data_IF_459763469248
#
_entry.id   IF_459763469248
#
_cell.length_a   1.000
_cell.length_b   1.000
_cell.length_c   1.000
_cell.angle_alpha   90.00
_cell.angle_beta   90.00
_cell.angle_gamma   90.00
#
_symmetry.space_group_name_H-M   'P 1'
#
loop_
_entity.id
_entity.type
_entity.pdbx_description
1 polymer ?
#
# COMPACT_ATOMS: atom_id res chain seq x y z
N UNK A 1 -15.09 -11.22 4.63
CA UNK A 1 -14.48 -10.63 3.53
C UNK A 1 -13.67 -9.55 3.25
N UNK A 2 -12.11 -9.61 3.19
CA UNK A 2 -11.81 -8.31 3.40
C UNK A 2 -11.54 -7.90 1.83
N UNK A 3 -11.53 -6.94 1.07
CA UNK A 3 -11.17 -5.75 -0.17
C UNK A 3 -9.94 -5.72 -0.54
N UNK A 4 -9.49 -5.46 -1.75
CA UNK A 4 -8.06 -5.16 -2.41
C UNK A 4 -8.41 -3.75 -2.23
N UNK A 5 -7.88 -2.85 -1.91
CA UNK A 5 -7.71 -1.10 -1.91
C UNK A 5 -6.35 -0.52 -2.58
N UNK A 6 -6.36 0.05 -3.30
CA UNK A 6 -5.03 0.68 -3.84
C UNK A 6 -5.00 2.26 -3.75
N UNK A 7 -4.32 2.90 -2.51
CA UNK A 7 -4.58 3.83 -2.14
C UNK A 7 -3.24 4.98 -2.63
N UNK A 8 -2.35 3.99 -3.61
CA UNK A 8 -1.16 4.60 -4.32
C UNK A 8 -1.64 5.49 -5.43
N UNK A 9 -2.43 4.92 -6.13
CA UNK A 9 -2.57 5.19 -7.48
C UNK A 9 -4.08 4.76 -8.35
N UNK A 10 -4.52 5.91 -9.13
CA UNK A 10 -5.87 4.83 -9.82
C UNK A 10 -5.28 4.56 -11.45
N UNK A 11 -6.46 3.71 -12.29
CA UNK A 11 -6.10 3.68 -13.74
C UNK A 11 -5.84 5.03 -14.08
N UNK A 12 -5.97 4.66 -15.32
CA UNK A 12 -5.74 6.21 -16.70
C UNK A 12 -6.81 6.13 -16.95
N UNK A 13 -7.99 4.98 -16.69
CA UNK A 13 -9.40 4.99 -17.26
C UNK A 13 -10.45 5.65 -16.51
N UNK A 14 -9.86 5.94 -15.31
CA UNK A 14 -10.65 6.35 -13.73
C UNK A 14 -11.00 7.77 -14.26
N UNK A 15 -12.10 8.02 -13.74
CA UNK A 15 -13.29 9.24 -14.13
C UNK A 15 -12.47 10.67 -13.41
N UNK A 16 -11.62 10.22 -12.11
CA UNK A 16 -10.85 11.26 -11.50
C UNK A 16 -9.49 11.91 -12.51
N UNK A 17 -9.07 10.94 -12.80
CA UNK A 17 -8.16 10.96 -14.17
C UNK A 17 -8.47 11.77 -15.16
N UNK A 18 -9.13 11.11 -15.69
CA UNK A 18 -9.92 11.59 -17.04
C UNK A 18 -10.27 12.99 -16.94
N UNK A 19 -11.01 13.39 -15.49
CA UNK A 19 -11.49 14.94 -15.56
C UNK A 19 -10.59 15.42 -15.24
N UNK A 20 -8.94 15.39 -14.44
CA UNK A 20 -7.98 15.99 -13.85
C UNK A 20 -6.99 16.20 -15.46
N UNK A 21 -7.12 15.10 -16.21
CA UNK A 21 -6.27 15.44 -17.50
C UNK A 21 -7.33 16.18 -19.00
N UNK A 22 -8.41 16.27 -18.35
CA UNK A 22 -8.96 17.07 -19.66
C UNK A 22 -9.33 18.39 -19.11
N UNK A 23 -9.63 19.16 -17.76
CA UNK A 23 -9.45 20.09 -17.71
C UNK A 23 -8.28 20.79 -16.12
N UNK A 24 -6.70 21.20 -16.13
CA UNK A 24 -6.33 21.76 -15.42
C UNK A 24 -6.76 22.79 -13.86
N UNK A 25 -8.11 23.10 -14.05
CA UNK A 25 -8.77 23.98 -13.08
C UNK A 25 -9.95 23.00 -12.62
N UNK A 26 -10.04 21.48 -12.78
CA UNK A 26 -10.80 21.10 -12.21
C UNK A 26 -10.48 20.26 -10.44
N UNK A 27 -11.50 20.16 -9.91
CA UNK A 27 -11.27 19.74 -8.58
C UNK A 27 -9.80 17.95 -8.45
N UNK A 28 -10.01 17.89 -9.26
CA UNK A 28 -9.59 16.40 -9.59
C UNK A 28 -8.00 16.38 -10.21
N UNK A 29 -7.72 17.70 -11.03
CA UNK A 29 -6.69 18.32 -11.37
C UNK A 29 -5.70 17.46 -10.17
N UNK A 30 -6.07 18.27 -9.05
CA UNK A 30 -5.34 18.20 -7.90
C UNK A 30 -5.33 16.54 -7.25
N UNK A 31 -6.17 15.76 -7.32
CA UNK A 31 -5.61 13.78 -7.00
C UNK A 31 -4.55 13.96 -7.50
N UNK A 32 -3.74 14.12 -8.62
CA UNK A 32 -2.73 13.72 -9.24
C UNK A 32 -1.60 15.00 -9.48
N UNK A 33 -0.16 13.99 -9.51
CA UNK A 33 1.15 15.30 -9.62
C UNK A 33 1.22 15.45 -10.83
N UNK A 34 0.88 16.74 -11.89
CA UNK A 34 1.31 16.71 -12.96
C UNK A 34 2.64 17.80 -13.00
N UNK A 35 2.92 17.67 -14.44
CA UNK A 35 4.03 18.65 -14.60
C UNK A 35 3.44 19.97 -14.61
N UNK A 36 4.92 20.99 -14.73
CA UNK A 36 4.43 22.51 -14.05
C UNK A 36 3.60 22.78 -16.38
N UNK A 37 4.27 21.98 -17.36
CA UNK A 37 3.11 22.42 -18.00
C UNK A 37 2.23 21.44 -18.76
N UNK A 38 1.97 20.54 -18.15
CA UNK A 38 1.25 19.68 -17.88
C UNK A 38 1.20 18.29 -19.01
N UNK A 39 2.13 18.08 -19.12
CA UNK A 39 2.89 17.43 -20.34
C UNK A 39 3.27 16.02 -19.88
N UNK A 40 3.72 15.79 -19.07
CA UNK A 40 3.55 14.74 -18.08
C UNK A 40 3.14 14.71 -16.46
N UNK A 41 3.02 13.12 -16.09
CA UNK A 41 2.29 13.00 -14.47
C UNK A 41 3.32 11.68 -13.51
N UNK A 42 3.18 11.91 -12.61
CA UNK A 42 3.85 11.12 -12.22
C UNK A 42 3.28 9.46 -11.86
N UNK A 43 3.38 8.80 -12.18
CA UNK A 43 2.85 7.43 -12.39
C UNK A 43 3.90 5.89 -11.51
N UNK A 44 2.77 5.33 -10.80
CA UNK A 44 3.68 4.11 -10.38
C UNK A 44 4.95 3.60 -10.98
N UNK A 45 6.07 3.49 -10.43
CA UNK A 45 7.25 2.80 -11.36
C UNK A 45 7.15 3.38 -12.69
N UNK A 46 6.55 4.79 -13.23
CA UNK A 46 6.70 5.47 -14.45
C UNK A 46 5.43 4.82 -15.33
N UNK A 47 4.82 3.82 -14.93
CA UNK A 47 3.75 2.85 -15.76
C UNK A 47 2.33 3.85 -16.05
N UNK A 48 2.42 4.47 -17.10
CA UNK A 48 1.51 5.52 -17.44
C UNK A 48 0.20 5.06 -17.20
N UNK A 49 -0.50 3.86 -17.09
CA UNK A 49 -1.76 3.50 -16.95
C UNK A 49 -2.52 3.60 -15.24
N UNK A 50 -0.84 3.97 -14.64
CA UNK A 50 -0.96 3.79 -13.29
C UNK A 50 -0.67 5.27 -12.18
N UNK A 51 -1.42 6.24 -12.40
CA UNK A 51 -1.43 7.91 -12.17
C UNK A 51 -1.19 7.93 -10.77
N UNK A 52 0.07 8.61 -10.05
CA UNK A 52 -0.31 8.30 -8.92
C UNK A 52 -1.16 9.27 -8.09
N UNK A 53 -1.72 8.98 -6.98
CA UNK A 53 -2.61 9.85 -6.57
C UNK A 53 -2.13 10.79 -5.53
N UNK A 54 -2.13 12.23 -5.37
CA UNK A 54 -1.14 13.03 -4.31
C UNK A 54 -2.14 13.39 -3.02
N UNK A 55 -1.87 12.81 -2.11
CA UNK A 55 -2.34 12.95 -0.92
C UNK A 55 -2.18 14.42 -0.23
N UNK A 56 -1.33 15.41 -1.02
CA UNK A 56 -1.65 16.47 -0.14
C UNK A 56 -3.11 17.52 -0.87
N UNK A 57 -3.60 16.77 -1.67
CA UNK A 57 -5.51 17.38 -1.91
C UNK A 57 -6.25 16.99 -0.49
N UNK A 58 -6.53 18.31 -0.35
CA UNK A 58 -7.58 18.09 1.05
C UNK A 58 -9.20 16.90 0.36
N UNK A 59 -9.26 17.88 -1.10
CA UNK A 59 -10.47 16.88 -1.82
C UNK A 59 -10.46 15.54 -1.75
N UNK A 60 -9.00 15.47 -2.19
CA UNK A 60 -8.93 13.90 -2.27
C UNK A 60 -9.05 12.81 -1.03
N UNK A 61 -8.87 13.60 -0.35
CA UNK A 61 -8.71 12.63 1.24
C UNK A 61 -9.68 12.93 1.72
N UNK A 62 -10.82 13.55 1.83
CA UNK A 62 -12.41 14.03 1.96
C UNK A 62 -13.34 12.63 1.71
N UNK A 63 -12.58 12.91 -0.02
CA UNK A 63 -13.78 11.90 -0.98
C UNK A 63 -13.28 10.55 -0.82
N UNK A 64 -11.70 10.25 -0.44
CA UNK A 64 -11.41 8.65 -0.81
C UNK A 64 -11.40 8.29 0.74
N UNK A 65 -11.16 8.57 1.93
CA UNK A 65 -11.00 8.63 3.09
C UNK A 65 -12.04 8.63 3.82
N UNK A 66 -12.55 10.40 3.75
CA UNK A 66 -12.93 11.18 5.04
C UNK A 66 -14.44 10.94 5.27
N UNK A 67 -14.95 10.43 5.87
CA UNK A 67 -16.58 10.73 6.36
C UNK A 67 -17.09 9.24 6.10
N UNK A 68 -18.65 8.94 6.02
CA UNK A 68 -19.10 7.89 5.91
C UNK A 68 -19.21 7.52 4.33
N UNK A 69 -19.40 8.44 3.47
CA UNK A 69 -19.72 8.29 2.38
C UNK A 69 -18.02 8.09 1.51
N UNK A 70 -17.18 8.13 2.29
CA UNK A 70 -16.06 7.94 0.87
C UNK A 70 -15.63 6.22 0.76
N UNK A 71 -14.60 6.62 0.18
CA UNK A 71 -14.81 4.75 -0.52
C UNK A 71 -13.88 4.13 0.64
N UNK A 72 -13.12 4.42 1.41
CA UNK A 72 -12.63 3.13 2.30
C UNK A 72 -14.19 3.14 3.41
N UNK A 73 -14.56 3.79 3.65
CA UNK A 73 -15.98 3.45 4.51
C UNK A 73 -17.16 2.96 4.05
N UNK A 74 -17.62 3.22 2.87
CA UNK A 74 -18.39 3.14 1.68
C UNK A 74 -19.25 1.38 1.64
N UNK A 75 -18.37 0.57 1.24
CA UNK A 75 -17.63 -0.76 1.17
C UNK A 75 -17.37 -1.43 2.36
N UNK A 76 -17.16 -0.83 3.72
CA UNK A 76 -17.52 -1.53 4.92
C UNK A 76 -19.07 -1.57 5.08
N UNK A 77 -19.84 -0.72 4.68
CA UNK A 77 -21.16 -0.33 5.24
C UNK A 77 -22.16 -1.60 4.24
N UNK A 78 -23.00 -1.36 4.62
CA UNK A 78 -24.51 -2.26 3.84
C UNK A 78 -24.47 -1.63 2.77
N UNK A 79 -24.98 -2.68 1.69
CA UNK A 79 -25.27 -3.64 1.42
C UNK A 79 -23.40 -4.34 1.27
N UNK A 80 -22.31 -3.55 1.65
CA UNK A 80 -21.60 -4.92 1.12
C UNK A 80 -20.66 -5.43 2.31
N UNK A 81 -20.70 -4.89 3.24
CA UNK A 81 -19.88 -5.24 4.69
C UNK A 81 -18.76 -5.82 4.46
N UNK A 82 -18.37 -5.26 3.91
CA UNK A 82 -16.42 -5.77 4.03
C UNK A 82 -16.32 -5.93 5.74
N UNK A 83 -14.98 -7.08 5.72
CA UNK A 83 -14.83 -6.96 7.07
C UNK A 83 -13.26 -6.46 7.50
N UNK A 84 -12.80 -5.43 6.26
CA UNK A 84 -11.83 -4.78 6.31
C UNK A 84 -11.21 -4.85 5.18
N UNK A 85 -9.34 -4.14 4.91
CA UNK A 85 -8.85 -3.94 3.52
C UNK A 85 -7.79 -4.33 3.76
N UNK A 86 -6.90 -4.74 2.71
CA UNK A 86 -5.76 -5.07 1.50
C UNK A 86 -5.51 -3.79 1.54
N UNK A 87 -4.29 -2.87 1.95
CA UNK A 87 -3.92 -1.91 0.93
C UNK A 87 -2.90 -2.05 -0.14
N UNK A 88 -3.54 -1.97 -1.29
CA UNK A 88 -1.78 -1.88 -2.63
C UNK A 88 -0.72 -1.39 -2.58
N UNK A 89 0.20 -1.72 -2.49
CA UNK A 89 1.59 -0.72 -2.34
C UNK A 89 1.73 0.14 -1.10
N UNK A 90 1.05 -0.67 0.25
CA UNK A 90 0.87 0.80 1.35
C UNK A 90 2.13 1.73 1.50
N UNK A 91 3.12 0.77 1.37
CA UNK A 91 4.70 1.41 2.03
C UNK A 91 4.55 2.75 0.89
N UNK A 92 4.25 2.24 -0.37
CA UNK A 92 4.51 3.44 -1.50
C UNK A 92 2.88 5.05 -1.06
N UNK A 93 2.40 4.71 -0.36
CA UNK A 93 1.43 5.58 -0.37
C UNK A 93 1.78 6.87 0.26
N UNK A 94 1.07 8.34 -0.19
CA UNK A 94 1.32 9.16 0.46
C UNK A 94 2.58 9.73 0.00
N UNK A 95 3.61 9.06 -0.81
CA UNK A 95 5.15 8.99 -0.61
C UNK A 95 5.53 9.63 -2.01
N UNK A 96 5.98 11.15 -2.19
CA UNK A 96 6.29 11.44 -3.37
C UNK A 96 7.20 12.27 -3.32
N UNK A 97 8.49 12.35 -3.91
CA UNK A 97 9.63 13.89 -3.99
C UNK A 97 10.09 13.98 -2.24
N UNK A 98 10.31 15.38 -1.94
CA UNK A 98 9.74 15.18 -0.29
C UNK A 98 9.18 15.32 0.09
N UNK A 99 7.74 14.84 -0.26
CA UNK A 99 6.32 14.49 0.26
C UNK A 99 6.19 13.06 1.22
N UNK A 100 6.06 13.19 2.36
CA UNK A 100 6.00 11.58 3.43
C UNK A 100 5.03 11.76 4.11
N UNK A 101 3.71 11.24 3.85
CA UNK A 101 2.21 11.59 4.26
C UNK A 101 1.68 10.11 4.32
N UNK A 102 2.76 8.89 4.45
CA UNK A 102 2.36 7.59 4.12
C UNK A 102 1.74 7.24 5.59
N UNK A 103 1.81 7.53 6.83
CA UNK A 103 1.82 7.36 8.49
C UNK A 103 0.45 8.48 9.07
N UNK A 104 0.45 9.42 7.98
CA UNK A 104 -0.95 10.62 8.51
C UNK A 104 -2.35 10.01 7.42
N UNK A 105 -1.99 9.27 6.53
CA UNK A 105 -3.10 8.24 5.04
C UNK A 105 -3.30 7.38 6.11
N UNK A 106 -2.38 6.41 6.64
CA UNK A 106 -2.58 5.50 7.06
C UNK A 106 -3.39 5.09 8.32
N UNK A 107 -3.15 6.16 9.40
CA UNK A 107 -4.03 6.52 10.48
C UNK A 107 -5.07 7.29 10.55
N UNK A 108 -5.74 7.84 9.04
CA UNK A 108 -6.55 8.45 8.88
C UNK A 108 -7.30 7.31 8.08
N UNK A 109 -7.49 6.66 7.37
CA UNK A 109 -7.87 5.04 7.15
C UNK A 109 -8.18 4.15 8.35
N UNK A 110 -7.33 3.92 9.40
CA UNK A 110 -8.00 3.35 10.52
C UNK A 110 -9.23 4.05 11.61
N UNK A 111 -8.60 5.30 11.08
CA UNK A 111 -9.96 6.17 11.98
C UNK A 111 -11.08 5.67 11.10
N UNK A 112 -11.22 6.20 10.29
CA UNK A 112 -12.26 6.16 9.19
C UNK A 112 -12.95 4.71 9.37
N UNK A 113 -12.32 3.36 9.03
CA UNK A 113 -12.98 1.64 9.70
C UNK A 113 -13.41 1.99 10.97
N UNK A 114 -12.27 2.35 11.78
CA UNK A 114 -13.08 2.16 13.09
C UNK A 114 -14.38 2.91 13.59
N UNK A 115 -14.45 3.65 12.90
CA UNK A 115 -15.27 4.40 12.86
C UNK A 115 -16.39 3.79 12.49
N UNK A 116 -16.78 3.28 11.55
CA UNK A 116 -17.82 2.30 10.71
C UNK A 116 -17.92 1.30 11.45
N UNK A 117 -16.82 0.26 11.44
CA UNK A 117 -16.91 -1.15 12.25
C UNK A 117 -15.22 -1.16 12.84
N UNK A 118 -15.32 -1.47 14.29
CA UNK A 118 -14.23 -1.65 15.01
C UNK A 118 -13.33 -3.06 14.89
N UNK A 119 -14.41 -3.60 14.47
CA UNK A 119 -13.60 -4.80 14.29
C UNK A 119 -13.13 -5.66 13.03
N UNK A 120 -13.10 -4.37 12.35
CA UNK A 120 -12.63 -4.38 10.82
C UNK A 120 -10.79 -4.61 11.03
N UNK A 121 -10.55 -5.62 10.03
CA UNK A 121 -8.65 -6.18 9.55
C UNK A 121 -8.69 -4.80 8.43
N UNK A 122 -7.23 -4.54 8.85
CA UNK A 122 -6.23 -3.63 7.73
C UNK A 122 -4.84 -4.07 7.93
N UNK A 123 -4.65 -4.66 6.43
CA UNK A 123 -3.66 -5.17 6.00
C UNK A 123 -3.00 -4.14 4.67
N UNK A 124 -1.50 -4.30 5.41
CA UNK A 124 -0.97 -3.10 4.69
C UNK A 124 0.42 -3.94 3.90
N UNK A 125 0.07 -3.97 2.55
CA UNK A 125 1.52 -4.20 1.42
C UNK A 125 2.94 -3.47 1.96
N UNK A 126 4.04 -4.35 2.01
CA UNK A 126 5.15 -3.77 1.75
C UNK A 126 6.19 -4.86 1.20
N UNK A 127 6.64 -4.31 0.09
CA UNK A 127 7.91 -4.86 -0.74
C UNK A 127 9.40 -4.63 -0.46
N UNK A 128 9.36 -3.98 0.68
CA UNK A 128 10.75 -3.71 1.42
C UNK A 128 10.75 -3.81 2.79
N UNK A 129 11.78 -3.91 3.74
CA UNK A 129 11.49 -3.50 5.27
C UNK A 129 10.21 -3.03 5.63
N UNK A 130 9.36 -3.64 6.39
CA UNK A 130 8.29 -2.67 6.29
C UNK A 130 8.24 -2.11 8.10
N UNK A 131 9.40 -2.85 8.92
CA UNK A 131 9.39 -2.42 10.47
C UNK A 131 9.17 -0.69 10.91
N UNK A 132 9.90 0.05 9.81
CA UNK A 132 9.58 1.37 9.93
C UNK A 132 8.12 1.84 10.05
N UNK A 133 7.40 1.09 9.26
CA UNK A 133 5.79 1.56 8.95
C UNK A 133 4.57 1.04 9.74
N UNK A 134 5.42 0.11 10.79
CA UNK A 134 4.73 -0.74 11.28
C UNK A 134 4.61 -0.58 12.69
N UNK A 135 3.89 0.60 13.92
CA UNK A 135 4.05 1.03 14.73
C UNK A 135 3.39 0.29 16.02
N UNK A 136 2.06 -0.26 15.26
CA UNK A 136 0.68 -1.01 15.50
C UNK A 136 -0.22 -0.08 15.94
N UNK A 137 0.11 1.13 15.77
CA UNK A 137 -0.81 2.35 15.30
C UNK A 137 -1.85 3.03 14.40
N UNK A 138 -1.05 2.55 13.34
CA UNK A 138 -1.70 2.66 12.19
C UNK A 138 -2.23 1.53 11.43
N UNK A 139 -1.27 0.63 11.00
CA UNK A 139 -1.88 -0.64 10.26
C UNK A 139 -2.29 -2.38 11.15
N UNK A 140 -2.88 -3.21 10.87
CA UNK A 140 -2.96 -3.63 11.85
C UNK A 140 -1.86 -5.10 11.61
N UNK A 141 -1.38 -5.19 10.40
CA UNK A 141 -0.44 -6.65 9.65
C UNK A 141 0.57 -6.34 8.62
N UNK A 142 1.22 -6.39 8.47
CA UNK A 142 1.74 -6.44 7.10
C UNK A 142 2.17 -7.29 6.43
N UNK A 143 1.93 -7.29 5.25
CA UNK A 143 2.34 -8.42 4.09
C UNK A 143 3.88 -8.23 3.34
N UNK A 144 4.71 -8.61 4.26
CA UNK A 144 5.90 -8.51 3.78
C UNK A 144 6.72 -9.68 3.28
N UNK A 145 6.85 -9.37 2.63
CA UNK A 145 7.82 -10.80 1.36
C UNK A 145 9.24 -10.01 2.16
N UNK A 146 9.78 -9.21 2.81
CA UNK A 146 11.23 -9.40 3.12
C UNK A 146 11.02 -9.99 4.11
N UNK A 147 10.15 -10.37 4.74
CA UNK A 147 10.07 -10.98 6.61
C UNK A 147 10.16 -12.44 5.73
N UNK A 148 9.62 -12.86 5.37
CA UNK A 148 8.79 -14.53 5.12
C UNK A 148 9.14 -14.94 3.64
N UNK A 149 8.10 -14.56 2.45
CA UNK A 149 8.38 -15.05 1.88
C UNK A 149 9.70 -15.12 0.60
N UNK A 150 10.48 -13.94 0.91
CA UNK A 150 11.76 -14.15 0.00
C UNK A 150 12.88 -15.05 0.59
N UNK A 151 12.75 -14.90 2.14
CA UNK A 151 13.82 -15.93 2.78
C UNK A 151 13.16 -17.41 2.69
N UNK A 152 11.94 -18.11 2.55
CA UNK A 152 11.62 -18.75 2.36
C UNK A 152 11.58 -19.40 0.59
N UNK A 153 11.63 -18.69 -0.04
CA UNK A 153 12.13 -19.16 -1.66
C UNK A 153 13.16 -19.26 -1.88
N UNK A 154 14.04 -17.96 -1.22
CA UNK A 154 15.37 -18.46 -0.74
C UNK A 154 16.27 -19.82 -0.42
N UNK A 155 14.97 -20.67 0.42
CA UNK A 155 15.29 -21.77 1.16
C UNK A 155 14.63 -23.22 0.01
N UNK A 156 14.20 -23.18 -0.40
CA UNK A 156 12.89 -23.93 -0.95
C UNK A 156 12.86 -23.77 -2.95
N UNK A 157 12.86 -22.83 -3.69
CA UNK A 157 13.14 -22.29 -4.73
C UNK A 157 13.62 -23.84 -5.55
N UNK A 158 14.71 -24.03 -5.37
CA UNK A 158 15.66 -24.93 -6.18
C UNK A 158 16.08 -24.41 -7.30
N UNK A 159 16.12 -25.29 -8.04
CA UNK A 159 15.88 -24.55 -9.64
C UNK A 159 14.75 -23.89 -10.78
N UNK A 160 13.86 -23.27 -9.40
CA UNK A 160 12.39 -22.84 -10.21
C UNK A 160 12.76 -21.47 -10.22
N UNK A 161 13.93 -20.94 -9.01
CA UNK A 161 14.54 -19.75 -8.43
C UNK A 161 14.62 -18.63 -9.55
N UNK A 162 15.23 -19.09 -11.06
CA UNK A 162 15.71 -18.22 -12.74
C UNK A 162 14.14 -17.82 -13.00
N UNK A 163 13.05 -18.64 -12.32
CA UNK A 163 12.22 -18.24 -12.75
C UNK A 163 10.96 -17.21 -12.09
N UNK A 164 11.54 -16.98 -11.02
CA UNK A 164 11.11 -15.97 -9.92
C UNK A 164 11.01 -14.51 -10.01
N UNK A 165 9.92 -13.79 -10.21
CA UNK A 165 9.88 -12.44 -9.93
C UNK A 165 10.47 -12.28 -8.57
N UNK A 166 11.34 -11.70 -8.19
CA UNK A 166 11.95 -11.54 -6.53
C UNK A 166 11.12 -10.20 -5.68
N UNK A 167 9.93 -10.03 -6.47
CA UNK A 167 9.17 -8.61 -6.16
C UNK A 167 9.96 -7.29 -6.23
N UNK A 168 10.50 -6.96 -7.75
CA UNK A 168 10.73 -6.10 -8.23
C UNK A 168 12.52 -5.87 -7.71
N UNK A 169 12.53 -6.90 -7.27
CA UNK A 169 14.64 -6.49 -6.65
C UNK A 169 15.29 -6.88 -7.93
N UNK A 170 16.62 -6.37 -8.33
CA UNK A 170 17.54 -6.55 -9.75
C UNK A 170 17.82 -7.87 -9.64
N UNK A 171 17.33 -8.62 -8.90
CA UNK A 171 18.41 -10.01 -8.89
C UNK A 171 17.39 -11.04 -9.97
N UNK A 172 18.20 -11.89 -10.70
CA UNK A 172 17.59 -12.83 -11.77
C UNK A 172 16.54 -14.00 -10.99
N UNK A 173 17.03 -13.70 -9.54
CA UNK A 173 15.80 -15.19 -8.98
C UNK A 173 16.81 -15.37 -7.10
N UNK A 174 15.71 -16.04 -6.46
CA UNK A 174 16.44 -15.83 -5.01
C UNK A 174 17.74 -16.85 -4.69
N UNK A 175 18.96 -15.58 -4.53
CA UNK A 175 20.04 -16.99 -3.87
C UNK A 175 19.84 -17.96 -3.16
N UNK A 176 19.98 -18.98 -2.92
CA UNK A 176 19.97 -20.00 -2.51
C UNK A 176 20.65 -19.73 -0.43
N UNK A 177 19.77 -20.49 0.19
CA UNK A 177 19.88 -20.42 1.64
C UNK A 177 20.13 -21.36 2.29
N UNK A 178 20.49 -22.25 3.36
CA UNK A 178 20.33 -23.34 4.35
C UNK A 178 19.20 -23.26 4.99
N UNK A 179 18.05 -23.95 5.73
CA UNK A 179 17.58 -23.81 6.26
C UNK A 179 17.63 -22.87 8.17
N UNK A 180 18.74 -22.62 8.55
CA UNK A 180 19.27 -22.23 9.57
C UNK A 180 19.32 -20.54 8.97
N UNK A 181 19.75 -20.27 7.83
CA UNK A 181 20.00 -19.03 7.65
C UNK A 181 18.05 -18.26 6.55
N UNK A 182 17.57 -19.42 6.66
CA UNK A 182 16.34 -19.08 6.81
C UNK A 182 15.48 -18.37 8.03
N UNK A 183 15.42 -19.13 9.48
CA UNK A 183 14.62 -18.92 10.81
C UNK A 183 15.78 -17.83 11.25
N UNK A 184 16.86 -17.68 11.17
CA UNK A 184 17.69 -16.42 11.22
C UNK A 184 17.16 -15.08 11.05
N UNK A 185 16.88 -15.41 9.35
CA UNK A 185 16.47 -14.06 8.85
C UNK A 185 14.70 -13.87 9.23
N UNK A 186 14.37 -15.00 9.28
CA UNK A 186 12.80 -14.36 9.79
C UNK A 186 12.71 -13.99 11.12
N UNK A 187 13.65 -14.40 11.72
CA UNK A 187 13.31 -14.28 13.48
C UNK A 187 14.05 -12.65 13.42
N UNK A 188 15.02 -12.47 12.82
CA UNK A 188 15.66 -10.54 12.86
C UNK A 188 14.20 -9.65 12.17
N UNK A 189 13.94 -10.20 11.16
CA UNK A 189 12.73 -9.16 10.39
C UNK A 189 11.60 -9.33 11.52
N UNK A 190 11.16 -10.55 12.03
CA UNK A 190 9.68 -10.16 12.58
C UNK A 190 10.18 -9.71 14.21
N UNK A 191 11.58 -9.45 14.68
CA UNK A 191 11.75 -9.04 16.14
C UNK A 191 11.85 -7.71 15.76
N UNK A 192 11.94 -6.63 14.55
CA UNK A 192 11.89 -5.15 14.28
C UNK A 192 10.36 -4.65 14.71
N UNK A 193 9.25 -6.03 14.53
CA UNK A 193 7.96 -5.13 14.77
C UNK A 193 7.75 -5.29 16.42
N UNK A 194 6.67 -4.48 16.78
CA UNK A 194 6.38 -4.24 18.21
C UNK A 194 6.00 -5.46 18.71
N UNK A 195 5.69 -5.54 19.75
CA UNK A 195 4.42 -6.71 20.32
C UNK A 195 3.39 -6.77 19.89
N UNK A 196 2.56 -5.69 19.68
CA UNK A 196 1.59 -5.57 19.09
C UNK A 196 0.94 -6.27 17.50
N UNK A 197 2.16 -5.56 17.10
CA UNK A 197 1.83 -6.15 15.70
C UNK A 197 2.66 -7.62 15.38
N UNK A 198 3.13 -7.82 16.17
CA UNK A 198 3.97 -9.46 16.18
C UNK A 198 3.15 -10.18 16.58
N UNK A 199 1.80 -10.36 17.59
CA UNK A 199 0.83 -11.45 18.24
C UNK A 199 -0.62 -11.34 17.25
N UNK A 200 -0.37 -10.16 16.16
CA UNK A 200 -1.49 -9.89 15.48
C UNK A 200 -1.16 -10.40 14.06
N UNK A 201 0.38 -10.89 13.60
CA UNK A 201 0.69 -11.16 12.33
C UNK A 201 0.98 -13.02 12.53
#
# INVERSE_FOLDING_TARGET
MVGDLTTNHTGDAHEWFEAASSDPASEEAGFYYFSEDGSDYAAWFGVPSLPKLNWLSPALRERFIGGPSSVVARFLQPPFNLDGWRIDVANMTGRHGAVDLNRSVASAVRSTMRDVNPDTLLLAESTNDAARDFHGDTWHGAMTYSNFTRPLWQWLAGSAADRVNFFGTPLPGPNRIPAEQFVELHSVFAAAFPWQVRTQN
#
